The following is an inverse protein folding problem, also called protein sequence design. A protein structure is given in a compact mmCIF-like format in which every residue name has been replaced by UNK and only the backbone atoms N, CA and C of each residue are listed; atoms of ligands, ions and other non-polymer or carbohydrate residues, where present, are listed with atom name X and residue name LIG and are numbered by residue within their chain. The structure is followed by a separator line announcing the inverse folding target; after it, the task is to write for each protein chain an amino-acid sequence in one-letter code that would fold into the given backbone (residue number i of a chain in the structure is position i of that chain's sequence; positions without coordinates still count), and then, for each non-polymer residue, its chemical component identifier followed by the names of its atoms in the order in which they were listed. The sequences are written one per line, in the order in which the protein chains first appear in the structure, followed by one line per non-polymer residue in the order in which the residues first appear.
data_IF_839602737613
#
_entry.id   IF_839602737613
#
_cell.length_a   1.000
_cell.length_b   1.000
_cell.length_c   1.000
_cell.angle_alpha   90.00
_cell.angle_beta   90.00
_cell.angle_gamma   90.00
#
_symmetry.space_group_name_H-M   'P 1'
#
loop_
_entity.id
_entity.type
_entity.pdbx_description
1 polymer ?
#
# COMPACT_ATOMS: atom_id res chain seq x y z
N UNK A 1 -9.60 2.39 -6.61
CA UNK A 1 -8.67 3.07 -6.69
C UNK A 1 -9.66 4.47 -5.81
N UNK A 2 -8.51 4.83 -5.25
CA UNK A 2 -9.12 5.59 -4.10
C UNK A 2 -9.47 5.11 -2.97
N UNK A 3 -9.08 3.83 -2.73
CA UNK A 3 -9.19 3.29 -1.69
C UNK A 3 -8.27 3.43 -0.40
N UNK A 4 -8.42 3.57 0.52
CA UNK A 4 -7.43 3.74 1.83
C UNK A 4 -6.96 2.45 2.06
N UNK A 5 -5.77 2.34 2.30
CA UNK A 5 -5.05 0.91 2.65
C UNK A 5 -3.86 1.27 3.81
N UNK A 6 -3.76 0.47 4.21
CA UNK A 6 -2.12 0.19 5.34
C UNK A 6 -1.10 -0.91 5.01
N UNK A 7 -0.37 -0.76 5.18
CA UNK A 7 0.88 -1.84 4.95
C UNK A 7 1.95 -1.49 5.74
N UNK A 8 3.19 -2.42 6.10
CA UNK A 8 4.43 -2.41 6.21
C UNK A 8 5.60 -1.69 5.15
N UNK A 9 6.17 -1.18 5.85
CA UNK A 9 7.59 -0.48 5.12
C UNK A 9 8.17 -2.01 4.48
N UNK A 10 8.59 -2.76 5.50
CA UNK A 10 8.88 -4.11 5.00
C UNK A 10 8.60 -4.72 3.62
N UNK A 11 7.37 -4.56 3.21
CA UNK A 11 6.37 -5.04 2.17
C UNK A 11 6.76 -4.40 0.90
N UNK A 12 7.27 -3.10 1.22
CA UNK A 12 7.56 -2.11 -0.08
C UNK A 12 8.28 -2.35 -1.21
N UNK A 13 8.09 -2.65 -2.19
CA UNK A 13 8.69 -3.30 -3.09
C UNK A 13 9.67 -2.17 -3.85
N UNK A 14 9.46 -1.27 -4.20
CA UNK A 14 9.60 -0.15 -5.35
C UNK A 14 8.97 1.45 -4.98
N UNK A 15 9.82 2.53 -4.55
CA UNK A 15 11.60 2.39 -4.71
C UNK A 15 11.75 2.14 -3.46
N UNK A 16 13.05 1.76 -3.08
CA UNK A 16 13.54 0.79 -2.22
C UNK A 16 13.35 1.62 -0.95
N UNK A 17 13.02 1.49 0.15
CA UNK A 17 13.19 2.16 1.39
C UNK A 17 14.04 3.84 1.70
N UNK A 18 15.06 3.18 0.93
CA UNK A 18 16.33 4.10 1.06
C UNK A 18 16.49 5.68 0.62
N UNK A 19 14.93 6.26 0.49
CA UNK A 19 14.16 7.25 0.80
C UNK A 19 13.35 8.03 1.76
N UNK A 20 12.19 8.18 1.48
CA UNK A 20 11.07 9.10 2.82
C UNK A 20 10.73 7.83 3.80
N UNK A 21 11.71 6.70 3.76
CA UNK A 21 11.37 5.50 5.06
C UNK A 21 12.50 5.46 6.04
N UNK A 22 13.62 6.10 5.83
CA UNK A 22 15.14 5.99 6.27
C UNK A 22 15.08 5.73 7.36
N UNK A 23 14.13 6.77 8.30
CA UNK A 23 14.11 7.02 9.97
C UNK A 23 12.96 6.14 10.34
N UNK A 24 11.72 5.29 10.00
CA UNK A 24 11.04 4.06 10.06
C UNK A 24 11.65 3.19 10.21
N UNK A 25 11.24 2.58 11.56
CA UNK A 25 11.67 0.64 11.88
C UNK A 25 10.85 0.22 10.39
N UNK A 26 11.33 -1.12 10.21
CA UNK A 26 10.47 -1.79 8.96
C UNK A 26 9.45 -2.35 9.39
N UNK A 27 9.20 -2.52 10.85
CA UNK A 27 7.99 -2.95 11.34
C UNK A 27 6.55 -1.60 11.84
N UNK A 28 7.15 -0.25 10.45
CA UNK A 28 6.35 0.86 10.75
C UNK A 28 5.22 0.61 10.13
N UNK A 29 3.61 0.46 10.40
CA UNK A 29 2.65 0.83 9.39
C UNK A 29 2.55 1.92 8.58
N UNK A 30 2.53 2.11 7.27
CA UNK A 30 2.30 3.31 6.67
C UNK A 30 1.06 3.39 5.73
N UNK A 31 0.02 4.73 6.07
CA UNK A 31 -0.86 4.60 5.44
C UNK A 31 -1.10 5.25 3.39
N UNK A 32 -1.97 4.79 2.96
CA UNK A 32 -1.88 5.52 1.28
C UNK A 32 -3.17 5.27 0.78
N UNK A 33 -3.06 6.00 -0.22
CA UNK A 33 -4.15 5.89 -1.21
C UNK A 33 -3.96 4.77 -2.30
N UNK A 34 -4.70 3.94 -2.76
CA UNK A 34 -4.58 3.17 -4.00
C UNK A 34 -4.49 3.83 -5.35
N UNK A 35 -3.31 4.55 -5.97
CA UNK A 35 -3.97 4.94 -7.59
C UNK A 35 -3.88 3.97 -8.66
N UNK A 36 -2.88 2.95 -8.42
CA UNK A 36 -3.24 1.86 -9.33
C UNK A 36 -3.25 0.33 -9.55
N UNK A 37 -3.15 -0.22 -9.62
CA UNK A 37 -2.83 -1.68 -9.89
C UNK A 37 -1.66 -2.55 -11.07
N UNK A 38 -0.48 -3.04 -10.89
CA UNK A 38 0.07 -3.51 -11.23
C UNK A 38 -0.13 -5.12 -11.88
N UNK A 39 -0.52 -5.36 -13.02
CA UNK A 39 -0.30 -7.03 -13.14
C UNK A 39 1.03 -7.95 -13.10
N UNK A 40 1.29 -9.36 -12.87
CA UNK A 40 2.10 -9.81 -12.85
C UNK A 40 1.56 -10.72 -14.22
N UNK A 41 2.56 -11.00 -15.49
CA UNK A 41 2.27 -11.72 -16.47
C UNK A 41 1.12 -12.36 -16.14
N UNK A 42 1.13 -13.15 -15.00
CA UNK A 42 0.25 -14.30 -14.67
C UNK A 42 -0.81 -14.62 -13.65
N UNK A 43 -0.69 -13.08 -13.00
CA UNK A 43 -1.38 -13.04 -12.18
C UNK A 43 -2.51 -11.17 -12.17
N UNK A 44 -3.37 -11.16 -12.44
CA UNK A 44 -4.17 -9.90 -12.34
C UNK A 44 -3.65 -9.12 -11.25
N UNK A 45 -4.00 -7.60 -10.61
CA UNK A 45 -3.63 -6.88 -9.90
C UNK A 45 -2.79 -7.56 -8.69
N UNK A 46 -1.56 -8.40 -9.31
CA UNK A 46 -0.35 -8.66 -8.35
C UNK A 46 0.03 -7.46 -7.60
N UNK A 47 0.57 -6.25 -7.85
CA UNK A 47 1.07 -5.36 -7.12
C UNK A 47 0.36 -4.11 -6.72
N UNK A 48 -0.30 -3.31 -5.68
CA UNK A 48 -0.86 -2.34 -5.82
C UNK A 48 0.07 -0.66 -5.86
N UNK A 49 -0.52 -0.01 -6.70
CA UNK A 49 0.64 1.63 -6.52
C UNK A 49 -0.44 2.52 -5.57
N UNK A 50 0.38 2.67 -4.90
CA UNK A 50 -0.04 3.42 -3.65
C UNK A 50 1.16 4.88 -3.35
N UNK A 51 -0.15 5.48 -3.61
CA UNK A 51 0.07 7.36 -2.91
C UNK A 51 0.35 7.37 -1.35
N UNK A 52 1.76 7.38 -1.20
CA UNK A 52 1.84 8.10 0.53
C UNK A 52 1.45 9.48 0.55
N UNK A 53 1.76 9.93 1.97
CA UNK A 53 1.96 11.41 2.77
C UNK A 53 2.90 11.62 2.01
N UNK A 54 3.84 12.76 1.58
CA UNK A 54 4.22 13.30 0.60
C UNK A 54 4.86 12.91 -0.91
N UNK A 55 3.47 12.88 -1.49
CA UNK A 55 3.52 12.65 -2.91
C UNK A 55 4.46 11.80 -3.32
N UNK A 56 4.45 10.46 -2.73
CA UNK A 56 5.44 9.62 -3.17
C UNK A 56 4.78 8.34 -3.67
N UNK A 57 5.03 7.85 -4.45
CA UNK A 57 4.41 6.66 -4.78
C UNK A 57 5.07 5.55 -4.73
N UNK A 58 4.66 4.42 -3.97
CA UNK A 58 5.64 3.10 -3.56
C UNK A 58 4.53 1.66 -4.32
N UNK A 59 4.93 0.66 -4.39
CA UNK A 59 4.63 -0.83 -4.95
C UNK A 59 5.05 -1.62 -3.66
N UNK A 60 3.56 -2.02 -3.55
CA UNK A 60 3.20 -3.06 -2.19
C UNK A 60 2.81 -4.56 -3.10
N UNK A 61 2.95 -5.87 -2.41
CA UNK A 61 2.30 -6.67 -3.14
C UNK A 61 0.60 -6.04 -2.42
N UNK A 62 -0.43 -6.94 -3.58
CA UNK A 62 -1.53 -6.33 -3.14
C UNK A 62 -2.29 -7.72 -2.25
N UNK A 63 -1.64 -8.97 -1.78
CA UNK A 63 -2.13 -9.35 -0.30
C UNK A 63 -1.46 -8.93 0.93
N UNK A 64 -0.37 -7.87 0.82
CA UNK A 64 0.41 -7.42 1.85
C UNK A 64 -0.60 -5.93 2.37
N UNK A 65 -1.39 -5.28 0.93
CA UNK A 65 -2.28 -3.97 1.64
C UNK A 65 -3.59 -4.55 2.47
N UNK A 66 -3.84 -3.72 3.64
CA UNK A 66 -5.31 -3.95 4.05
C UNK A 66 -5.88 -2.80 4.48
N UNK A 67 -7.42 -2.66 3.78
CA UNK A 67 -8.07 -1.98 3.49
C UNK A 67 -8.41 -1.09 5.04
N UNK A 68 -8.27 0.06 5.13
CA UNK A 68 -8.58 0.60 6.28
C UNK A 68 -10.06 1.00 6.40
N UNK A 69 -10.77 1.49 5.35
CA UNK A 69 -12.10 1.53 5.70
C UNK A 69 -13.26 -0.18 5.43
N UNK A 70 -13.27 -0.41 6.89
CA UNK A 70 -14.03 -1.59 6.68
C UNK A 70 -14.49 -1.67 8.23
N UNK A 71 -15.12 -0.51 9.10
CA UNK A 71 -16.08 -0.39 9.73
C UNK A 71 -17.77 0.23 9.78
N UNK A 72 -18.63 -0.32 8.68
CA UNK A 72 -19.62 -0.16 8.57
C UNK A 72 -20.64 -0.59 7.84
N UNK A 73 -20.71 -1.95 8.26
CA UNK A 73 -21.69 -2.95 7.87
C UNK A 73 -22.68 -3.29 8.71
N UNK A 74 -23.28 -2.90 9.83
CA UNK A 74 -24.49 -3.25 10.27
C UNK A 74 -25.60 -2.80 10.18
N UNK A 75 -26.18 -3.26 9.42
CA UNK A 75 -27.72 -2.85 9.02
C UNK A 75 -27.86 -3.57 7.94
N UNK A 76 -29.22 -5.06 7.84
CA UNK A 76 -30.14 -5.07 8.96
C UNK A 76 -30.51 -6.67 9.19
#
# INVERSE_FOLDING_TARGET
MGDKVRFSVSDVFLPQPEGVFIAAPDETEVEGTIVDFSDSGSKPRAFAVVDVVRRQTVIVPAEKVTPIDSQGGNDS
#
